data_IF_098522257296
#
_entry.id   IF_098522257296
#
_cell.length_a   1.000
_cell.length_b   1.000
_cell.length_c   1.000
_cell.angle_alpha   90.00
_cell.angle_beta   90.00
_cell.angle_gamma   90.00
#
_symmetry.space_group_name_H-M   'P 1'
#
loop_
_entity.id
_entity.type
_entity.pdbx_description
1 polymer ?
#
# COMPACT_ATOMS: atom_id res chain seq x y z
N UNK A 1 -18.31 -53.72 6.30
CA UNK A 1 -17.46 -52.27 5.84
C UNK A 1 -16.89 -51.96 4.82
N UNK A 2 -17.64 -51.84 3.56
CA UNK A 2 -16.91 -51.27 2.46
C UNK A 2 -15.77 -49.95 2.41
N UNK A 3 -14.56 -50.39 2.24
CA UNK A 3 -13.74 -49.47 2.20
C UNK A 3 -14.05 -48.55 0.81
N UNK A 4 -13.93 -47.18 0.77
CA UNK A 4 -13.95 -45.75 0.12
C UNK A 4 -12.68 -46.51 -0.93
N UNK A 5 -12.73 -47.08 -2.33
CA UNK A 5 -11.66 -46.41 -3.38
C UNK A 5 -11.18 -45.08 -3.40
N UNK A 6 -9.82 -44.75 -3.26
CA UNK A 6 -9.24 -43.34 -3.25
C UNK A 6 -9.49 -42.95 -4.58
N UNK A 7 -10.52 -42.11 -4.22
CA UNK A 7 -10.18 -40.85 -6.04
C UNK A 7 -9.15 -40.46 -6.46
N UNK A 8 -9.17 -40.68 -7.81
CA UNK A 8 -8.38 -40.57 -8.49
C UNK A 8 -7.97 -39.78 -8.41
N UNK A 9 -6.88 -38.53 -8.07
CA UNK A 9 -6.27 -37.61 -8.10
C UNK A 9 -6.26 -36.62 -9.21
N UNK A 10 -7.21 -35.75 -9.35
CA UNK A 10 -7.49 -35.28 -10.76
C UNK A 10 -5.85 -34.17 -10.94
N UNK A 11 -5.81 -33.83 -12.36
CA UNK A 11 -4.92 -33.60 -13.12
C UNK A 11 -4.73 -32.33 -12.58
N UNK A 12 -3.64 -32.05 -11.90
CA UNK A 12 -3.44 -30.35 -11.67
C UNK A 12 -3.95 -29.19 -12.88
N UNK A 13 -4.98 -28.28 -12.62
CA UNK A 13 -5.64 -27.11 -13.02
C UNK A 13 -4.40 -26.66 -14.42
N UNK A 14 -4.28 -26.85 -15.31
CA UNK A 14 -3.52 -25.68 -16.09
C UNK A 14 -3.89 -24.29 -15.87
N UNK A 15 -2.94 -23.67 -15.60
CA UNK A 15 -3.32 -22.20 -15.94
C UNK A 15 -2.70 -21.21 -17.29
N UNK A 16 -4.07 -20.38 -17.41
CA UNK A 16 -3.82 -19.32 -18.82
C UNK A 16 -2.94 -18.58 -18.30
N UNK A 17 -1.78 -17.46 -19.65
CA UNK A 17 -1.42 -16.33 -19.28
C UNK A 17 -2.46 -15.21 -18.09
N UNK A 18 -3.59 -15.82 -18.34
CA UNK A 18 -4.58 -13.99 -17.80
C UNK A 18 -4.66 -14.86 -16.21
N UNK A 19 -4.85 -15.76 -16.37
CA UNK A 19 -5.45 -16.21 -14.63
C UNK A 19 -3.74 -16.39 -13.86
N UNK A 20 -2.67 -16.64 -14.28
CA UNK A 20 -1.76 -16.34 -14.01
C UNK A 20 -1.56 -14.77 -13.40
N UNK A 21 -1.48 -13.82 -14.37
CA UNK A 21 -1.66 -12.48 -14.22
C UNK A 21 -2.47 -12.19 -12.61
N UNK A 22 -3.91 -12.21 -12.82
CA UNK A 22 -4.75 -12.09 -12.30
C UNK A 22 -4.30 -12.81 -10.51
N UNK A 23 -4.02 -14.04 -10.42
CA UNK A 23 -3.25 -14.67 -9.15
C UNK A 23 -1.98 -13.54 -8.41
N UNK A 24 -1.50 -13.34 -9.52
CA UNK A 24 -0.52 -12.33 -9.04
C UNK A 24 -0.70 -11.50 -8.38
N UNK A 25 -1.49 -10.38 -9.17
CA UNK A 25 -2.31 -9.13 -8.99
C UNK A 25 -3.30 -9.07 -7.52
N UNK A 26 -3.77 -10.23 -7.34
CA UNK A 26 -4.63 -10.29 -6.20
C UNK A 26 -3.51 -11.04 -5.06
N UNK A 27 -2.40 -11.67 -4.77
CA UNK A 27 -1.36 -11.51 -4.29
C UNK A 27 -0.89 -10.82 -3.95
N UNK A 28 -0.46 -10.08 -4.60
CA UNK A 28 0.43 -8.65 -4.82
C UNK A 28 -0.47 -7.54 -4.10
N UNK A 29 -1.51 -7.53 -4.42
CA UNK A 29 -2.25 -6.31 -3.71
C UNK A 29 -2.84 -6.86 -2.20
N UNK A 30 -2.55 -8.51 -1.64
CA UNK A 30 -2.82 -8.59 -0.15
C UNK A 30 -1.59 -8.61 0.38
N UNK A 31 -0.58 -8.52 0.07
CA UNK A 31 0.93 -8.66 0.69
C UNK A 31 0.93 -7.17 0.56
N UNK A 32 0.98 -6.44 -0.12
CA UNK A 32 1.21 -4.94 -0.31
C UNK A 32 0.66 -4.23 1.21
N UNK A 33 -0.52 -4.86 2.11
CA UNK A 33 -1.22 -4.29 2.87
C UNK A 33 -0.52 -3.66 4.34
N UNK A 34 -0.33 -2.67 4.59
CA UNK A 34 0.62 -2.47 5.83
C UNK A 34 0.49 -3.41 6.89
N UNK A 35 -0.80 -4.46 7.37
CA UNK A 35 -1.25 -4.81 7.91
C UNK A 35 -0.60 -6.03 7.92
N UNK A 36 -0.24 -7.03 7.01
CA UNK A 36 0.68 -7.60 5.98
C UNK A 36 1.83 -7.65 6.62
N UNK A 37 2.60 -6.46 5.96
CA UNK A 37 4.22 -6.25 6.07
C UNK A 37 4.35 -6.38 7.35
N UNK A 38 3.66 -5.40 8.06
CA UNK A 38 3.67 -5.55 9.56
C UNK A 38 4.16 -6.60 9.79
N UNK A 39 2.92 -7.84 10.12
CA UNK A 39 2.94 -9.24 11.27
C UNK A 39 4.15 -9.81 10.32
N UNK A 40 4.14 -9.87 9.18
CA UNK A 40 5.89 -10.17 8.40
C UNK A 40 7.02 -10.13 9.02
N UNK A 41 7.18 -8.80 8.97
CA UNK A 41 8.62 -8.15 9.59
C UNK A 41 8.50 -8.80 11.12
N UNK A 42 7.52 -8.28 12.14
CA UNK A 42 7.81 -9.14 13.36
C UNK A 42 7.62 -10.54 13.10
N UNK A 43 7.58 -11.12 12.46
CA UNK A 43 7.84 -12.65 12.70
C UNK A 43 9.16 -13.11 12.44
N UNK A 44 9.47 -12.17 11.42
CA UNK A 44 11.21 -12.68 10.94
C UNK A 44 11.95 -11.93 12.30
N UNK A 45 11.67 -10.76 12.67
CA UNK A 45 12.26 -10.07 13.82
C UNK A 45 12.52 -11.33 15.13
N UNK A 46 11.11 -11.97 15.62
CA UNK A 46 11.16 -13.02 16.06
C UNK A 46 12.04 -13.88 15.87
N UNK A 47 11.96 -14.65 14.67
CA UNK A 47 12.48 -15.87 14.45
C UNK A 47 14.18 -15.71 14.23
N UNK A 48 14.60 -14.08 13.87
CA UNK A 48 16.11 -13.62 13.81
C UNK A 48 16.68 -14.66 12.92
N UNK A 49 17.93 -15.10 13.13
CA UNK A 49 18.63 -16.01 12.25
C UNK A 49 18.04 -17.45 11.89
N UNK A 50 17.61 -17.81 12.45
CA UNK A 50 16.73 -19.28 12.13
C UNK A 50 15.65 -19.50 10.81
N UNK A 51 16.30 -19.91 9.69
CA UNK A 51 15.60 -19.72 8.42
C UNK A 51 14.49 -20.55 8.17
N UNK A 52 14.79 -21.63 9.32
CA UNK A 52 13.46 -22.71 9.62
C UNK A 52 11.83 -22.07 9.50
N UNK A 53 12.54 -21.60 11.19
CA UNK A 53 11.33 -20.34 11.89
C UNK A 53 10.94 -19.32 10.69
N UNK A 54 11.95 -18.57 9.88
CA UNK A 54 11.28 -17.77 8.96
C UNK A 54 10.23 -18.30 7.96
N UNK A 55 10.77 -19.57 7.50
CA UNK A 55 10.36 -19.99 6.01
C UNK A 55 8.58 -20.55 7.18
N UNK A 56 8.77 -20.90 8.02
CA UNK A 56 7.53 -21.72 9.05
C UNK A 56 6.97 -20.24 8.90
N UNK A 57 7.13 -19.12 9.40
CA UNK A 57 6.30 -17.60 9.67
C UNK A 57 5.74 -17.17 8.61
N UNK A 58 6.51 -17.08 7.22
CA UNK A 58 6.05 -16.63 5.82
C UNK A 58 5.17 -17.97 5.63
N UNK A 59 5.19 -19.06 5.89
CA UNK A 59 3.81 -20.04 5.01
C UNK A 59 2.39 -19.99 6.24
N UNK A 60 2.64 -19.40 7.32
CA UNK A 60 1.75 -19.54 8.41
C UNK A 60 0.76 -17.73 7.87
N UNK A 61 1.08 -17.02 7.66
CA UNK A 61 0.72 -15.49 7.55
C UNK A 61 0.24 -15.71 5.47
N UNK A 62 1.45 -15.98 5.04
CA UNK A 62 1.13 -16.54 3.47
C UNK A 62 -0.64 -17.17 3.24
N UNK A 63 -0.10 -18.45 3.83
CA UNK A 63 -1.50 -19.42 3.90
C UNK A 63 -2.91 -18.86 3.31
N UNK A 64 -3.37 -18.43 4.87
CA UNK A 64 -4.62 -18.14 5.14
C UNK A 64 -5.10 -16.89 3.42
N UNK A 65 -4.42 -16.27 2.72
CA UNK A 65 -4.00 -15.22 2.04
C UNK A 65 -4.42 -15.60 0.87
N UNK A 66 -3.15 -17.00 0.53
CA UNK A 66 -2.99 -17.93 -0.84
C UNK A 66 -4.15 -19.08 -0.95
N UNK A 67 -4.83 -19.50 0.01
CA UNK A 67 -6.24 -20.88 -0.06
C UNK A 67 -7.34 -20.18 -0.84
N UNK A 68 -7.82 -18.62 -0.17
CA UNK A 68 -9.09 -18.65 -0.99
C UNK A 68 -8.74 -18.03 -2.73
N UNK A 69 -7.58 -17.40 -2.97
CA UNK A 69 -6.86 -17.47 -4.27
C UNK A 69 -7.21 -18.49 -5.35
N UNK A 70 -6.32 -19.60 -4.80
CA UNK A 70 -6.09 -20.77 -5.42
C UNK A 70 -7.13 -21.73 -5.91
N UNK A 71 -8.21 -21.38 -4.87
CA UNK A 71 -9.67 -22.16 -5.02
C UNK A 71 -10.22 -21.84 -6.59
N UNK A 72 -10.12 -20.38 -6.29
CA UNK A 72 -10.93 -19.94 -7.30
C UNK A 72 -10.55 -20.56 -8.90
N UNK A 73 -9.03 -20.45 -8.98
CA UNK A 73 -8.29 -21.42 -10.03
C UNK A 73 -8.43 -22.68 -10.30
N UNK A 74 -9.57 -23.57 -9.19
CA UNK A 74 -9.70 -25.16 -9.31
C UNK A 74 -8.39 -25.80 -8.65
N UNK A 75 -7.42 -24.94 -7.64
CA UNK A 75 -6.36 -25.71 -6.76
C UNK A 75 -7.14 -25.91 -5.64
N UNK A 76 -7.05 -27.12 -4.47
CA UNK A 76 -7.16 -26.94 -3.25
C UNK A 76 -6.84 -25.86 -2.53
N UNK A 77 -7.76 -25.89 -1.03
CA UNK A 77 -7.63 -25.06 -0.08
C UNK A 77 -6.50 -25.33 0.70
N UNK A 78 -5.61 -26.35 0.13
CA UNK A 78 -4.51 -26.71 1.45
C UNK A 78 -3.07 -26.17 0.79
N UNK A 79 -2.25 -26.74 1.63
CA UNK A 79 -0.57 -26.20 1.26
C UNK A 79 0.01 -27.24 0.23
N UNK A 80 -0.41 -28.30 -0.18
CA UNK A 80 -0.18 -29.13 -1.53
C UNK A 80 -0.82 -28.52 -2.47
N UNK A 81 -2.61 -27.40 -2.61
CA UNK A 81 -2.54 -27.22 -3.39
C UNK A 81 -2.44 -25.49 -3.72
N UNK A 82 -1.99 -24.79 -2.77
CA UNK A 82 -1.01 -23.54 -3.22
C UNK A 82 0.38 -24.04 -3.86
N UNK A 83 0.95 -24.94 -3.14
CA UNK A 83 2.39 -25.38 -3.59
C UNK A 83 2.34 -26.08 -5.31
N UNK A 84 0.99 -26.58 -5.73
CA UNK A 84 0.71 -26.88 -7.05
C UNK A 84 0.71 -25.61 -7.86
N UNK A 85 -0.04 -24.22 -7.44
CA UNK A 85 -0.36 -23.21 -7.66
C UNK A 85 0.99 -22.50 -8.56
N UNK A 86 2.00 -22.58 -7.20
CA UNK A 86 3.27 -21.85 -7.61
C UNK A 86 4.32 -22.71 -8.46
N UNK A 87 3.97 -23.74 -8.72
CA UNK A 87 4.78 -24.66 -9.40
C UNK A 87 3.69 -24.61 -11.42
N UNK A 88 3.05 -24.23 -10.91
CA UNK A 88 1.94 -23.86 -12.39
C UNK A 88 2.36 -22.52 -12.77
N UNK A 89 2.93 -21.79 -11.89
CA UNK A 89 3.02 -20.14 -12.13
C UNK A 89 4.76 -20.02 -12.92
N UNK A 90 5.42 -21.01 -12.68
CA UNK A 90 6.63 -21.40 -12.31
C UNK A 90 7.49 -22.51 -13.57
N UNK A 91 6.21 -22.63 -14.69
CA UNK A 91 6.95 -23.60 -15.99
C UNK A 91 7.69 -22.83 -17.10
N UNK A 92 8.09 -23.07 -17.94
CA UNK A 92 8.82 -22.37 -18.44
C UNK A 92 8.54 -21.22 -19.03
N UNK A 93 6.92 -21.80 -19.93
CA UNK A 93 6.41 -21.06 -20.64
C UNK A 93 5.34 -19.68 -19.85
N UNK A 94 5.74 -20.13 -18.97
CA UNK A 94 5.16 -19.29 -17.93
C UNK A 94 6.21 -17.95 -17.64
N UNK A 95 7.36 -18.80 -17.60
CA UNK A 95 8.78 -17.71 -17.06
C UNK A 95 8.58 -16.95 -18.21
N UNK A 96 8.99 -17.77 -19.22
CA UNK A 96 9.03 -16.37 -20.36
C UNK A 96 8.34 -15.50 -20.97
N UNK A 97 6.73 -15.26 -20.29
CA UNK A 97 6.10 -14.03 -20.07
C UNK A 97 6.69 -13.10 -19.75
N UNK A 98 6.99 -11.67 -19.83
CA UNK A 98 7.79 -10.79 -19.13
C UNK A 98 6.38 -10.39 -17.72
N UNK A 99 5.61 -10.16 -17.93
CA UNK A 99 4.29 -9.75 -16.87
C UNK A 99 4.41 -10.74 -15.91
N UNK A 100 4.30 -11.95 -16.38
CA UNK A 100 4.25 -13.08 -15.32
C UNK A 100 5.59 -13.57 -14.35
N UNK A 101 6.71 -13.32 -15.17
CA UNK A 101 7.65 -12.54 -14.67
C UNK A 101 8.23 -12.17 -13.33
N UNK A 102 7.15 -10.22 -13.74
CA UNK A 102 7.61 -9.61 -13.60
C UNK A 102 7.17 -9.70 -11.98
N UNK A 103 5.28 -10.27 -11.67
CA UNK A 103 5.08 -10.57 -10.90
C UNK A 103 5.04 -11.41 -9.95
N UNK A 104 6.07 -12.68 -10.31
CA UNK A 104 6.86 -13.66 -9.32
C UNK A 104 8.06 -12.88 -9.03
N UNK A 105 8.88 -12.38 -9.32
CA UNK A 105 9.05 -11.17 -8.63
C UNK A 105 9.03 -10.05 -7.17
N UNK A 106 7.81 -9.23 -7.93
CA UNK A 106 7.26 -8.66 -6.74
C UNK A 106 6.73 -9.45 -5.31
N UNK A 107 6.30 -10.71 -6.19
CA UNK A 107 5.71 -11.80 -4.74
C UNK A 107 6.47 -12.07 -3.92
N UNK A 108 7.75 -12.86 -4.64
CA UNK A 108 8.98 -13.20 -4.45
C UNK A 108 9.93 -12.22 -3.16
N UNK A 109 9.87 -10.87 -3.45
CA UNK A 109 10.06 -9.61 -2.56
C UNK A 109 9.54 -9.36 -1.74
N UNK A 110 7.83 -8.92 -1.63
CA UNK A 110 7.10 -9.00 -0.67
C UNK A 110 7.07 -10.54 0.34
N UNK A 111 7.28 -10.90 0.42
CA UNK A 111 7.21 -12.04 0.95
C UNK A 111 8.77 -12.51 2.18
N UNK A 112 10.20 -11.45 1.86
CA UNK A 112 11.17 -11.54 1.92
C UNK A 112 11.54 -10.15 2.68
N UNK A 113 11.41 -10.02 3.97
CA UNK A 113 11.51 -8.68 4.26
C UNK A 113 13.12 -8.66 4.41
N UNK A 114 14.18 -9.22 4.78
CA UNK A 114 15.34 -9.11 4.19
C UNK A 114 16.05 -8.90 2.76
N UNK A 115 15.09 -9.52 1.41
CA UNK A 115 15.40 -8.99 0.15
C UNK A 115 14.56 -7.39 0.49
N UNK A 116 13.76 -6.85 1.08
CA UNK A 116 13.06 -6.16 1.16
C UNK A 116 14.13 -4.23 1.13
N UNK A 117 14.71 -5.20 2.59
CA UNK A 117 16.11 -4.28 2.73
C UNK A 117 17.30 -3.98 2.33
N UNK A 118 17.68 -5.57 1.58
CA UNK A 118 18.92 -4.85 0.62
C UNK A 118 18.72 -4.68 -0.97
N UNK A 119 17.64 -5.05 -1.15
CA UNK A 119 17.25 -4.75 -2.76
C UNK A 119 16.04 -3.31 -2.93
N UNK A 120 15.90 -2.67 -3.79
CA UNK A 120 15.11 -1.79 -4.67
C UNK A 120 13.53 -3.03 -4.59
N UNK A 121 12.38 -2.47 -4.66
CA UNK A 121 11.27 -2.62 -5.37
C UNK A 121 11.45 -3.51 -6.61
N UNK A 122 11.11 -4.45 -6.99
CA UNK A 122 11.33 -5.15 -8.66
C UNK A 122 10.65 -4.11 -9.35
N UNK A 123 10.64 -3.72 -10.77
CA UNK A 123 9.84 -3.48 -12.17
C UNK A 123 8.22 -3.77 -11.72
N UNK A 124 7.62 -2.96 -11.89
CA UNK A 124 6.50 -2.64 -11.76
C UNK A 124 5.65 -3.02 -10.78
N UNK A 125 6.04 -2.96 -9.61
CA UNK A 125 5.61 -2.60 -8.12
C UNK A 125 4.69 -1.60 -7.92
N UNK A 126 5.55 -0.50 -8.43
CA UNK A 126 4.89 0.77 -8.27
C UNK A 126 3.29 1.02 -8.61
N UNK A 127 2.62 0.03 -9.41
CA UNK A 127 1.09 0.13 -9.67
C UNK A 127 0.13 -0.62 -8.76
N UNK A 128 1.32 -0.88 -7.73
CA UNK A 128 0.57 -1.67 -6.41
C UNK A 128 0.47 -0.55 -5.05
N UNK A 129 1.55 0.24 -5.39
CA UNK A 129 1.96 1.16 -3.80
C UNK A 129 0.73 1.36 -3.34
N UNK A 130 0.33 1.34 -1.99
CA UNK A 130 -0.65 2.25 -1.32
C UNK A 130 -0.81 3.53 -1.88
N UNK A 131 -1.91 4.16 -2.34
CA UNK A 131 -2.25 5.68 -2.56
C UNK A 131 -1.55 6.92 -1.81
N UNK A 132 -1.27 6.36 -0.48
CA UNK A 132 -0.47 7.10 0.51
C UNK A 132 0.84 6.90 0.46
N UNK A 133 1.41 6.23 -0.38
CA UNK A 133 3.28 5.34 -0.72
C UNK A 133 3.13 5.74 -1.97
N UNK A 134 2.34 6.15 -2.53
CA UNK A 134 2.63 7.32 -3.96
C UNK A 134 2.73 8.36 -2.93
N UNK A 135 4.45 8.63 -3.54
CA UNK A 135 4.43 10.26 -3.88
C UNK A 135 4.01 10.68 -5.14
N UNK A 136 2.83 11.13 -5.07
CA UNK A 136 2.26 11.79 -6.77
C UNK A 136 3.12 12.83 -6.32
N UNK A 137 3.79 12.94 -7.28
CA UNK A 137 4.39 14.40 -7.32
C UNK A 137 3.60 15.75 -6.94
N UNK A 138 1.99 15.21 -7.47
CA UNK A 138 0.65 15.87 -7.19
C UNK A 138 0.26 16.47 -5.95
N UNK A 139 0.49 14.85 -5.00
CA UNK A 139 -0.35 15.35 -3.59
C UNK A 139 0.75 16.07 -2.52
N UNK A 140 2.20 16.21 -3.21
CA UNK A 140 2.75 17.31 -2.20
C UNK A 140 3.50 16.54 -0.98
N UNK A 141 3.43 15.40 -0.59
CA UNK A 141 3.63 14.66 0.42
C UNK A 141 5.19 15.09 1.17
N UNK A 142 5.41 16.37 2.05
CA UNK A 142 6.63 16.41 1.82
C UNK A 142 6.97 17.67 1.83
N UNK A 143 5.72 18.60 0.87
CA UNK A 143 5.57 19.64 1.08
C UNK A 143 5.22 20.68 2.16
N UNK A 144 6.15 21.77 2.68
CA UNK A 144 5.65 22.48 3.80
C UNK A 144 4.95 24.09 3.40
N UNK A 145 4.28 24.17 3.96
CA UNK A 145 3.90 25.66 3.30
C UNK A 145 3.95 26.71 5.26
N UNK A 146 3.90 27.62 5.11
CA UNK A 146 4.10 28.80 6.13
C UNK A 146 2.37 29.50 4.88
N UNK A 147 1.58 29.52 6.58
CA UNK A 147 0.51 30.60 6.32
C UNK A 147 1.23 32.24 5.97
N UNK A 148 0.87 32.82 5.38
CA UNK A 148 1.01 34.35 4.97
C UNK A 148 -0.08 35.15 5.31
N UNK A 149 -1.28 34.66 4.84
CA UNK A 149 -2.40 35.61 4.87
C UNK A 149 -3.51 35.44 6.32
N UNK A 150 -4.32 36.44 6.29
CA UNK A 150 -5.10 36.19 7.66
C UNK A 150 -4.74 36.89 8.65
N UNK A 151 -3.43 37.81 8.39
CA UNK A 151 -2.73 38.33 9.73
C UNK A 151 -3.74 39.70 10.34
N UNK A 152 -4.45 40.12 9.89
CA UNK A 152 -5.05 41.46 10.28
C UNK A 152 -6.14 40.28 11.21
N UNK A 153 -6.48 39.07 10.55
CA UNK A 153 -8.17 38.63 11.57
C UNK A 153 -7.54 37.38 12.17
N UNK A 154 -6.33 37.26 12.37
CA UNK A 154 -5.71 36.24 13.45
C UNK A 154 -5.30 35.00 12.88
N UNK A 155 -5.16 35.00 11.39
CA UNK A 155 -5.20 33.78 10.38
C UNK A 155 -5.99 33.58 9.15
N UNK A 156 -6.01 32.13 8.99
CA UNK A 156 -6.83 31.82 8.25
C UNK A 156 -8.26 30.79 8.83
N UNK A 157 -8.95 30.32 7.80
CA UNK A 157 -9.89 29.89 8.33
C UNK A 157 -9.74 28.32 7.91
N UNK A 158 -9.78 27.51 9.22
CA UNK A 158 -9.66 26.29 8.94
C UNK A 158 -11.11 25.26 8.92
N UNK A 159 -11.61 24.40 8.18
CA UNK A 159 -13.10 23.66 7.99
C UNK A 159 -12.88 22.09 7.80
N UNK A 160 -13.75 21.59 8.51
CA UNK A 160 -13.64 20.24 8.98
C UNK A 160 -13.52 19.28 7.80
N UNK A 161 -13.75 19.79 6.59
CA UNK A 161 -14.20 19.02 5.34
C UNK A 161 -13.59 20.41 4.21
N UNK A 162 -13.06 18.96 2.89
CA UNK A 162 -12.49 19.69 1.93
C UNK A 162 -13.64 20.97 1.18
N UNK A 163 -14.20 21.11 0.71
CA UNK A 163 -15.75 21.84 0.57
C UNK A 163 -15.40 23.45 1.64
N UNK A 164 -15.50 24.19 0.70
CA UNK A 164 -15.68 25.75 0.95
C UNK A 164 -17.14 26.03 2.10
N UNK A 165 -18.14 25.06 1.72
CA UNK A 165 -19.19 24.92 2.59
C UNK A 165 -19.24 24.06 4.26
N UNK A 166 -18.69 23.78 3.96
CA UNK A 166 -17.94 22.69 5.14
C UNK A 166 -17.86 23.14 7.15
N UNK A 167 -18.13 22.53 7.38
CA UNK A 167 -18.25 23.49 8.82
C UNK A 167 -16.76 24.20 9.16
N UNK A 168 -16.55 25.51 9.68
CA UNK A 168 -15.33 25.95 10.07
C UNK A 168 -14.84 25.48 11.58
N UNK A 169 -14.08 25.63 11.48
CA UNK A 169 -13.47 25.31 13.16
C UNK A 169 -13.36 25.94 13.73
N UNK A 170 -13.56 26.24 15.34
CA UNK A 170 -13.64 27.75 16.02
C UNK A 170 -12.61 28.32 15.93
N UNK A 171 -11.41 27.57 15.94
CA UNK A 171 -10.08 28.48 15.74
C UNK A 171 -9.61 28.13 14.28
N UNK A 172 -8.66 29.66 14.37
CA UNK A 172 -8.14 29.96 12.99
C UNK A 172 -6.64 29.24 12.86
N UNK A 173 -6.27 28.98 11.84
CA UNK A 173 -4.68 28.52 11.79
C UNK A 173 -3.77 29.86 11.31
N UNK A 174 -2.92 30.32 12.26
CA UNK A 174 -2.50 31.60 12.75
C UNK A 174 -1.64 31.70 11.59
N UNK A 175 -1.18 33.46 11.44
CA UNK A 175 -0.42 33.60 10.57
C UNK A 175 1.45 33.34 10.73
N UNK A 176 2.31 33.12 10.17
CA UNK A 176 3.29 32.24 10.53
C UNK A 176 3.44 30.47 10.97
N UNK A 177 1.99 30.30 11.19
CA UNK A 177 2.19 28.56 11.30
C UNK A 177 2.76 27.80 10.24
N UNK A 178 3.20 26.61 10.44
CA UNK A 178 3.81 25.79 9.41
C UNK A 178 2.95 24.88 9.19
N UNK A 179 2.74 24.15 7.82
CA UNK A 179 1.92 22.97 8.22
C UNK A 179 2.77 22.28 6.84
N UNK A 180 2.60 20.69 7.23
CA UNK A 180 2.66 19.72 6.13
C UNK A 180 1.50 19.63 5.14
N UNK A 181 1.56 19.49 3.88
CA UNK A 181 0.69 18.83 3.05
C UNK A 181 0.25 18.16 2.99
N UNK A 182 -1.40 17.31 3.35
CA UNK A 182 -1.57 15.43 3.33
C UNK A 182 -2.31 15.43 1.58
N UNK A 183 -3.29 16.70 1.50
CA UNK A 183 -3.65 16.58 0.38
C UNK A 183 -3.62 17.64 -0.20
N UNK A 184 -3.76 17.93 -1.69
CA UNK A 184 -3.72 19.35 -2.63
C UNK A 184 -5.31 19.30 -3.70
N UNK A 185 -6.48 19.56 -3.15
CA UNK A 185 -7.39 19.71 -4.44
C UNK A 185 -8.21 21.10 -4.64
N UNK A 186 -8.08 21.28 -6.09
CA UNK A 186 -8.62 22.57 -6.34
C UNK A 186 -8.19 23.78 -5.75
N UNK A 187 -7.02 23.89 -5.21
CA UNK A 187 -6.65 25.06 -4.31
C UNK A 187 -7.10 25.03 -2.94
N UNK A 188 -7.32 24.13 -2.49
CA UNK A 188 -7.83 23.46 -1.00
C UNK A 188 -6.83 22.40 -0.67
N UNK A 189 -5.75 23.01 0.30
CA UNK A 189 -5.18 21.97 1.06
C UNK A 189 -5.55 21.52 2.55
N UNK A 190 -5.31 20.00 2.57
CA UNK A 190 -5.46 19.45 3.52
C UNK A 190 -4.32 19.13 3.89
N UNK A 191 -3.94 19.61 5.80
CA UNK A 191 -2.75 20.03 6.21
C UNK A 191 -2.90 19.12 7.70
N UNK A 192 -1.59 18.53 8.02
CA UNK A 192 -0.83 18.62 9.69
C UNK A 192 -0.21 19.96 10.36
N UNK A 193 -0.73 20.14 11.37
CA UNK A 193 0.15 21.38 11.28
C UNK A 193 1.42 20.83 12.04
N UNK A 194 2.65 21.89 12.01
CA UNK A 194 3.74 21.51 12.71
C UNK A 194 4.46 22.47 13.12
N UNK A 195 4.49 23.67 12.83
CA UNK A 195 4.73 24.65 13.99
C UNK A 195 3.64 25.69 14.07
N UNK A 196 3.94 26.37 15.10
CA UNK A 196 2.73 27.81 15.57
C UNK A 196 1.69 27.15 16.20
N UNK A 197 0.12 28.51 16.12
CA UNK A 197 -1.04 28.09 16.67
C UNK A 197 -1.97 27.58 15.82
N UNK A 198 -2.95 27.24 15.84
CA UNK A 198 -4.34 26.90 15.46
C UNK A 198 -4.53 25.30 15.44
N UNK A 199 -5.64 25.15 14.86
CA UNK A 199 -5.88 23.75 15.09
C UNK A 199 -4.43 22.61 14.09
N UNK A 200 -4.59 21.24 14.74
CA UNK A 200 -3.59 20.26 14.18
C UNK A 200 -3.58 19.90 12.97
N UNK A 201 -5.43 19.57 12.15
CA UNK A 201 -5.16 19.25 11.06
C UNK A 201 -6.52 20.31 10.76
N UNK A 202 -6.55 20.39 9.07
CA UNK A 202 -8.14 20.78 8.56
C UNK A 202 -7.53 21.33 7.19
N UNK A 203 -8.78 21.81 6.24
CA UNK A 203 -8.85 21.99 5.43
C UNK A 203 -8.41 23.77 5.04
N UNK A 204 -7.85 24.03 4.53
CA UNK A 204 -7.62 25.70 4.02
C UNK A 204 -7.64 26.02 2.89
N UNK A 205 -7.83 27.02 2.37
CA UNK A 205 -7.77 27.67 0.66
C UNK A 205 -6.37 28.17 0.53
N UNK A 206 -5.77 27.88 -0.47
CA UNK A 206 -4.39 28.57 -0.69
C UNK A 206 -4.47 29.85 -1.03
N UNK A 207 -5.54 30.63 -1.87
CA UNK A 207 -5.93 31.62 -1.84
C UNK A 207 -7.44 32.66 -1.35
N UNK A 208 -7.46 33.62 -1.40
CA UNK A 208 -8.10 34.36 -1.10
C UNK A 208 -8.45 35.86 -1.69
N UNK A 209 -9.19 36.11 -2.52
CA UNK A 209 -9.74 36.95 -3.59
C UNK A 209 -8.31 37.26 -3.91
N UNK A 210 -7.69 36.44 -4.96
CA UNK A 210 -6.40 36.06 -5.82
C UNK A 210 -5.21 36.64 -5.14
N UNK A 211 -5.39 36.77 -3.79
CA UNK A 211 -3.52 36.64 -2.85
C UNK A 211 -3.86 35.79 -2.32
N UNK A 212 -2.24 34.55 -2.34
CA UNK A 212 -2.19 33.78 -1.50
C UNK A 212 -2.24 33.67 -0.08
N UNK A 213 -2.78 32.57 0.43
CA UNK A 213 -2.93 32.63 1.76
C UNK A 213 -1.99 31.63 2.91
N UNK A 214 -1.22 30.69 1.62
CA UNK A 214 0.14 29.92 2.19
C UNK A 214 1.06 30.11 0.78
N UNK A 215 2.05 30.08 1.13
CA UNK A 215 3.52 30.22 0.30
C UNK A 215 4.38 28.47 0.91
N UNK A 216 4.56 27.80 0.04
CA UNK A 216 5.43 26.92 -0.39
C UNK A 216 6.40 27.26 0.39
N UNK A 217 7.05 26.16 1.51
CA UNK A 217 8.43 26.30 1.64
C UNK A 217 9.33 24.74 1.41
N UNK A 218 10.76 25.72 0.75
CA UNK A 218 11.73 24.07 0.28
C UNK A 218 12.21 24.45 1.54
N UNK A 219 12.13 23.01 2.14
CA UNK A 219 12.98 22.71 3.05
C UNK A 219 14.67 21.52 2.64
#
# INVERSE_FOLDING_TARGET
MAAAVPEKAKEPPTLTRTQAIEIHNALIKAYTSPDFQQQLREAFEKAGKDERAQAASRQQLCFPIQAPVVTRYGFEPTRAGVFRCSRALETPEMMADPEVKKGNSILKWLVDPDSQKRFPSPEGYERFKPKEERVDEETGAGRYWTVTGGGRKGGIVVRIGQATTSAELARRLASGAVVQQLDLDHGRLHYKKIAGDGPDYGWVSLYSAGKPLLTCVDT
#
